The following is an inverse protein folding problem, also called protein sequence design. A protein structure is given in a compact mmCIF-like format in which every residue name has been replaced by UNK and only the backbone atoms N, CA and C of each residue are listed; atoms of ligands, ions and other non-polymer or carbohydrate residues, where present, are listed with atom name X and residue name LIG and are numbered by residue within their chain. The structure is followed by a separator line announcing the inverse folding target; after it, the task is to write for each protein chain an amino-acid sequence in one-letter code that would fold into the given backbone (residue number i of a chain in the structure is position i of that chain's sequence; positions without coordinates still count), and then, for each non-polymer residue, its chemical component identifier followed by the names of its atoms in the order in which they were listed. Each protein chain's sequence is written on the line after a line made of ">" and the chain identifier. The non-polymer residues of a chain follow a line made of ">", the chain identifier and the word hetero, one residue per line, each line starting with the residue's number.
data_IF_165868417528
#
_entry.id   IF_165868417528
#
_cell.length_a   1.000
_cell.length_b   1.000
_cell.length_c   1.000
_cell.angle_alpha   90.00
_cell.angle_beta   90.00
_cell.angle_gamma   90.00
#
_symmetry.space_group_name_H-M   'P 1'
#
loop_
_entity.id
_entity.type
_entity.pdbx_description
1 polymer ?
#
# COMPACT_ATOMS: atom_id res chain seq x y z
N UNK A 1 -11.59 10.11 13.47
CA UNK A 1 -12.46 9.94 12.43
C UNK A 1 -11.43 9.04 11.43
N UNK A 2 -12.45 8.66 10.48
CA UNK A 2 -11.63 7.77 9.12
C UNK A 2 -11.47 8.81 8.09
N UNK A 3 -9.79 9.16 7.70
CA UNK A 3 -9.58 9.83 7.13
C UNK A 3 -10.68 9.98 5.85
N UNK A 4 -11.17 9.50 4.97
CA UNK A 4 -12.22 9.52 3.91
C UNK A 4 -12.82 10.95 4.47
N UNK A 5 -14.05 10.22 5.62
CA UNK A 5 -14.84 11.28 5.85
C UNK A 5 -14.19 12.83 6.34
N UNK A 6 -12.82 12.67 6.76
CA UNK A 6 -12.44 14.42 6.88
C UNK A 6 -11.73 14.91 5.88
N UNK A 7 -11.23 13.90 5.13
CA UNK A 7 -11.34 14.03 3.38
C UNK A 7 -12.58 15.26 2.74
N UNK A 8 -13.36 14.29 2.87
CA UNK A 8 -14.84 14.54 2.55
C UNK A 8 -15.58 16.01 2.85
N UNK A 9 -15.47 16.12 3.80
CA UNK A 9 -16.00 17.28 4.87
C UNK A 9 -15.12 18.33 4.36
N UNK A 10 -13.98 18.22 3.73
CA UNK A 10 -13.04 19.38 3.36
C UNK A 10 -12.05 19.72 5.01
N UNK A 11 -11.95 18.99 6.05
CA UNK A 11 -10.71 18.92 6.90
C UNK A 11 -9.31 18.86 6.18
N UNK A 12 -9.51 17.47 5.68
CA UNK A 12 -8.18 17.39 5.25
C UNK A 12 -8.49 17.67 3.35
N UNK A 13 -7.31 18.74 2.88
CA UNK A 13 -7.48 19.00 2.02
C UNK A 13 -5.94 18.36 0.94
N UNK A 14 -5.28 17.54 1.69
CA UNK A 14 -4.59 17.11 1.01
C UNK A 14 -4.66 15.43 1.26
N UNK A 15 -4.51 14.47 0.22
CA UNK A 15 -4.44 12.79 0.94
C UNK A 15 -2.89 12.74 -0.28
N UNK A 16 -2.02 12.19 0.55
CA UNK A 16 -1.04 10.93 -0.13
C UNK A 16 -1.55 9.62 -0.24
N UNK A 17 -2.01 9.01 -1.52
CA UNK A 17 -1.84 7.67 -1.85
C UNK A 17 -0.30 6.85 -2.04
N UNK A 18 0.09 6.36 -1.36
CA UNK A 18 0.84 5.66 -1.44
C UNK A 18 0.45 3.88 -1.89
N UNK A 19 0.19 4.16 -3.28
CA UNK A 19 -0.32 2.90 -4.43
C UNK A 19 -1.13 2.15 -3.73
N UNK A 20 -2.72 3.36 -2.97
CA UNK A 20 -3.86 2.93 -2.40
C UNK A 20 -4.74 3.02 -3.55
N UNK A 21 -5.18 1.92 -4.36
CA UNK A 21 -6.20 1.54 -5.01
C UNK A 21 -7.28 0.85 -4.04
N UNK A 22 -7.81 0.47 -2.97
CA UNK A 22 -8.58 -0.21 -2.48
C UNK A 22 -9.51 0.68 -1.84
N UNK A 23 -9.55 1.99 -1.98
CA UNK A 23 -10.58 2.81 -0.91
C UNK A 23 -11.31 3.62 -1.74
N UNK A 24 -12.66 4.04 -1.13
CA UNK A 24 -13.42 4.55 -2.68
C UNK A 24 -13.03 5.78 -2.67
N UNK A 25 -12.39 5.97 -3.41
CA UNK A 25 -12.27 7.35 -4.14
C UNK A 25 -13.08 8.65 -4.15
N UNK A 26 -14.74 8.40 -4.46
CA UNK A 26 -15.47 8.91 -4.13
C UNK A 26 -15.74 10.11 -2.88
N UNK A 27 -15.19 9.71 -1.53
CA UNK A 27 -14.90 10.11 -0.25
C UNK A 27 -13.83 11.05 -0.62
N UNK A 28 -13.09 11.24 -0.81
CA UNK A 28 -11.67 12.20 -1.28
C UNK A 28 -12.07 13.25 -1.42
N UNK A 29 -13.37 13.76 -1.95
CA UNK A 29 -14.28 14.91 -1.47
C UNK A 29 -13.24 16.26 -2.57
N UNK A 30 -12.87 17.13 -2.24
CA UNK A 30 -12.25 18.20 -3.05
C UNK A 30 -10.65 18.56 -2.54
N UNK A 31 -10.43 17.55 -1.92
CA UNK A 31 -8.56 16.97 -1.73
C UNK A 31 -7.95 17.17 -2.85
N UNK A 32 -6.60 17.81 -2.90
CA UNK A 32 -5.72 17.54 -3.50
C UNK A 32 -5.00 15.82 -2.93
N UNK A 33 -5.11 15.32 -4.29
CA UNK A 33 -4.44 13.82 -4.36
C UNK A 33 -3.65 13.72 -5.06
N UNK A 34 -2.14 13.43 -4.28
CA UNK A 34 -0.85 12.54 -4.46
C UNK A 34 -0.99 11.21 -5.03
N UNK A 35 -1.04 10.73 -6.17
CA UNK A 35 -0.98 9.22 -6.14
C UNK A 35 0.25 8.54 -6.40
N UNK A 36 0.89 8.09 -5.68
CA UNK A 36 2.43 7.45 -5.72
C UNK A 36 2.29 5.89 -6.07
N UNK A 37 2.83 5.23 -7.19
CA UNK A 37 2.09 4.16 -7.54
C UNK A 37 2.95 3.42 -8.75
N UNK A 38 2.64 2.31 -9.14
CA UNK A 38 3.50 1.95 -9.97
C UNK A 38 1.90 1.43 -11.64
N UNK A 39 0.81 1.17 -11.02
CA UNK A 39 -0.06 1.38 -11.88
C UNK A 39 -1.31 2.09 -12.45
N UNK A 40 -1.36 2.40 -12.93
CA UNK A 40 -2.96 3.81 -12.99
C UNK A 40 -4.22 2.75 -12.91
N UNK A 41 -4.74 2.70 -11.67
CA UNK A 41 -6.01 2.22 -11.68
C UNK A 41 -6.69 3.40 -10.85
N UNK A 42 -7.49 2.92 -10.02
CA UNK A 42 -8.64 4.21 -9.24
C UNK A 42 -7.70 5.09 -8.40
N UNK A 43 -6.80 4.42 -7.92
CA UNK A 43 -6.19 5.75 -6.75
C UNK A 43 -5.68 6.83 -8.08
N UNK A 44 -4.57 6.32 -9.55
CA UNK A 44 -4.11 7.08 -10.40
C UNK A 44 -5.08 7.76 -10.81
N UNK A 45 -6.48 7.59 -11.42
CA UNK A 45 -7.63 7.92 -11.98
C UNK A 45 -8.29 9.30 -11.18
N UNK A 46 -8.32 9.24 -9.67
CA UNK A 46 -8.40 10.31 -9.02
C UNK A 46 -7.47 11.20 -8.93
N UNK A 47 -6.03 11.30 -8.91
CA UNK A 47 -4.93 11.70 -8.50
C UNK A 47 -5.37 13.36 -9.24
N UNK A 48 -4.80 14.31 -8.88
CA UNK A 48 -4.29 15.65 -8.66
C UNK A 48 -2.83 15.39 -9.83
N UNK A 49 -1.62 15.10 -9.39
CA UNK A 49 -0.62 14.39 -9.61
C UNK A 49 0.00 13.00 -9.20
N UNK A 50 0.21 12.27 -9.95
CA UNK A 50 0.89 11.41 -10.22
C UNK A 50 2.72 10.91 -9.84
N UNK A 51 3.12 10.22 -9.04
CA UNK A 51 4.62 10.28 -9.04
C UNK A 51 5.04 8.60 -9.71
N UNK A 52 5.48 7.82 -10.09
CA UNK A 52 5.75 6.61 -10.81
C UNK A 52 6.48 6.50 -9.60
N UNK A 53 6.19 5.29 -8.78
CA UNK A 53 6.87 4.07 -8.46
C UNK A 53 7.31 2.81 -8.80
N UNK A 54 7.85 2.54 -7.66
CA UNK A 54 8.34 0.96 -8.87
C UNK A 54 7.83 -0.03 -8.26
N UNK A 55 7.64 -1.01 -9.19
CA UNK A 55 7.16 -2.40 -8.94
C UNK A 55 7.94 -3.30 -7.63
N UNK A 56 6.97 -4.28 -7.09
CA UNK A 56 7.72 -5.40 -6.12
C UNK A 56 9.30 -6.07 -6.91
N UNK A 57 9.16 -6.53 -8.44
CA UNK A 57 10.05 -6.95 -9.14
C UNK A 57 11.13 -6.21 -9.02
N UNK A 58 10.77 -4.27 -9.05
CA UNK A 58 11.86 -3.46 -9.82
C UNK A 58 13.04 -2.45 -8.37
N UNK A 59 12.51 -2.70 -7.18
CA UNK A 59 12.93 -2.45 -6.34
C UNK A 59 13.78 -3.31 -4.98
N UNK A 60 14.38 -3.18 -4.17
CA UNK A 60 14.72 -3.80 -2.93
C UNK A 60 13.90 -3.53 -1.89
N UNK A 61 13.24 -4.74 -1.43
CA UNK A 61 12.32 -4.10 -0.36
C UNK A 61 11.94 -5.05 0.47
N UNK A 62 11.67 -4.57 1.52
CA UNK A 62 11.32 -5.41 3.24
C UNK A 62 9.84 -5.56 3.11
N UNK A 63 9.43 -7.25 3.27
CA UNK A 63 7.74 -7.44 3.36
C UNK A 63 7.72 -7.99 4.68
N UNK A 64 6.89 -7.78 5.49
CA UNK A 64 6.30 -8.78 6.70
C UNK A 64 4.99 -9.51 6.21
N UNK A 65 5.66 -11.14 6.28
CA UNK A 65 4.23 -11.86 6.34
C UNK A 65 3.19 -11.55 7.37
N UNK A 66 1.79 -12.45 7.17
CA UNK A 66 1.10 -12.59 8.02
C UNK A 66 1.55 -13.26 9.47
N UNK A 67 2.56 -14.27 9.47
CA UNK A 67 2.85 -14.66 10.74
C UNK A 67 3.91 -14.10 11.53
N UNK A 68 4.41 -12.64 10.72
CA UNK A 68 5.27 -11.20 11.32
C UNK A 68 6.70 -11.89 11.03
N UNK A 69 6.91 -12.47 9.67
CA UNK A 69 8.33 -12.41 9.20
C UNK A 69 9.11 -11.71 8.14
N UNK A 70 10.25 -10.98 8.57
CA UNK A 70 10.05 -9.93 7.58
C UNK A 70 11.64 -10.56 6.79
N UNK A 71 10.88 -10.25 5.60
CA UNK A 71 11.56 -11.22 4.11
C UNK A 71 12.49 -10.03 3.59
N UNK A 72 12.92 -10.08 2.40
CA UNK A 72 14.28 -9.37 1.70
C UNK A 72 13.76 -9.96 0.32
N UNK A 73 13.04 -8.99 -0.45
CA UNK A 73 13.24 -8.96 -1.87
C UNK A 73 14.51 -8.53 -2.58
N UNK A 74 14.59 -8.76 -3.72
CA UNK A 74 16.14 -8.15 -4.25
C UNK A 74 15.73 -7.87 -5.53
N UNK A 75 16.38 -6.54 -6.25
CA UNK A 75 15.42 -6.00 -7.27
C UNK A 75 15.80 -7.24 -8.85
N UNK A 76 14.60 -7.28 -9.42
CA UNK A 76 15.09 -8.57 -10.62
C UNK A 76 15.24 -7.30 -12.17
N UNK A 77 14.23 -5.83 -12.43
CA UNK A 77 14.92 -5.76 -13.17
C UNK A 77 14.63 -3.80 -12.97
N UNK A 78 14.68 -2.78 -13.63
CA UNK A 78 15.24 -2.06 -13.40
C UNK A 78 13.49 -1.29 -13.34
N UNK A 79 13.01 -0.05 -12.72
CA UNK A 79 11.62 0.27 -13.00
C UNK A 79 11.63 1.04 -14.59
N UNK A 80 10.53 1.25 -15.19
CA UNK A 80 10.38 1.78 -16.61
C UNK A 80 10.38 2.98 -16.54
N UNK A 81 10.99 3.49 -17.61
CA UNK A 81 11.02 4.93 -17.58
C UNK A 81 11.59 5.71 -16.38
N UNK A 82 10.59 6.84 -16.37
CA UNK A 82 11.13 7.61 -14.92
C UNK A 82 10.90 7.65 -13.72
N UNK A 83 10.13 6.24 -13.60
CA UNK A 83 9.91 5.66 -11.81
C UNK A 83 10.97 5.26 -11.09
N UNK A 84 10.85 5.68 -10.31
CA UNK A 84 12.09 5.40 -9.32
C UNK A 84 11.40 4.36 -8.04
N UNK A 85 12.45 4.11 -7.23
CA UNK A 85 12.11 3.30 -6.05
C UNK A 85 11.49 4.72 -4.82
N UNK A 86 10.47 3.84 -4.46
CA UNK A 86 9.57 4.38 -3.44
C UNK A 86 9.99 5.49 -2.24
N UNK A 87 10.70 4.87 -1.69
CA UNK A 87 11.52 5.49 -0.74
C UNK A 87 12.21 6.81 -0.72
N UNK A 88 12.85 6.97 -2.09
CA UNK A 88 13.69 8.08 -2.84
C UNK A 88 12.94 9.11 -3.36
N UNK A 89 11.52 8.42 -3.74
CA UNK A 89 10.35 9.89 -4.51
C UNK A 89 10.00 10.45 -2.79
N UNK A 90 9.62 9.83 -1.48
CA UNK A 90 8.97 10.47 -0.61
C UNK A 90 10.28 11.36 0.30
N UNK A 91 11.84 10.76 0.04
CA UNK A 91 13.12 11.51 0.25
C UNK A 91 13.36 12.57 -0.55
N UNK A 92 13.37 12.54 -1.92
CA UNK A 92 13.10 14.16 -2.31
C UNK A 92 12.48 14.90 -2.14
N UNK A 93 11.02 14.28 -2.34
CA UNK A 93 9.49 15.08 -1.64
C UNK A 93 9.78 15.83 -0.63
N UNK A 94 10.54 15.34 0.60
CA UNK A 94 11.29 15.56 1.96
C UNK A 94 11.57 16.76 1.87
N UNK A 95 12.69 16.79 1.06
CA UNK A 95 13.79 18.34 0.73
C UNK A 95 13.05 18.76 0.08
N UNK A 96 12.57 19.08 -0.99
CA UNK A 96 10.98 20.06 -1.47
C UNK A 96 10.65 20.97 -0.48
N UNK A 97 9.54 20.19 0.81
CA UNK A 97 8.90 20.97 1.32
C UNK A 97 9.47 21.30 2.38
N UNK A 98 10.85 21.25 2.68
CA UNK A 98 11.62 21.38 4.06
C UNK A 98 11.72 21.02 5.27
N UNK A 99 11.02 19.61 4.77
CA UNK A 99 11.01 18.76 6.24
C UNK A 99 12.29 17.27 5.44
N UNK A 100 13.73 17.60 5.68
CA UNK A 100 14.21 16.77 4.93
C UNK A 100 14.41 15.68 5.91
N UNK A 101 13.93 14.41 5.54
CA UNK A 101 14.77 12.92 5.97
C UNK A 101 15.98 12.63 6.34
N UNK A 102 16.17 12.48 7.87
CA UNK A 102 17.69 11.94 7.90
C UNK A 102 18.32 10.82 7.36
N UNK A 103 18.20 10.39 5.99
CA UNK A 103 18.97 8.77 5.19
C UNK A 103 18.74 9.81 3.90
N UNK A 104 20.13 9.07 3.22
CA UNK A 104 19.82 9.21 1.90
C UNK A 104 20.11 7.71 0.82
N UNK A 105 20.45 7.23 1.79
CA UNK A 105 20.54 5.90 1.45
C UNK A 105 19.68 4.67 2.00
N UNK A 106 19.36 3.74 1.28
CA UNK A 106 18.31 2.41 1.64
C UNK A 106 19.15 1.32 2.51
N UNK A 107 20.66 1.56 3.10
CA UNK A 107 20.96 1.06 4.24
C UNK A 107 20.82 2.11 5.47
N UNK A 108 20.74 3.21 5.19
CA UNK A 108 20.59 3.88 6.55
C UNK A 108 18.88 3.52 7.06
N UNK A 109 18.02 3.79 5.92
CA UNK A 109 16.55 3.69 5.64
C UNK A 109 16.62 2.57 6.69
N UNK A 110 17.29 1.08 6.24
CA UNK A 110 17.00 0.23 6.64
C UNK A 110 17.71 0.36 8.44
N UNK A 111 18.84 0.49 8.81
CA UNK A 111 19.20 1.06 9.68
C UNK A 111 18.24 1.79 10.73
N UNK A 112 17.50 3.02 10.19
CA UNK A 112 16.10 3.83 10.71
C UNK A 112 15.12 2.58 11.36
N UNK A 113 14.48 2.08 10.18
CA UNK A 113 13.46 1.21 10.83
C UNK A 113 13.65 -0.19 11.65
N UNK A 114 14.81 -0.55 11.56
CA UNK A 114 15.86 -1.62 12.76
C UNK A 114 16.14 -1.13 14.06
N UNK A 115 15.96 0.19 14.19
CA UNK A 115 16.52 0.88 15.65
C UNK A 115 14.67 1.17 16.18
N UNK A 116 13.93 1.54 15.26
CA UNK A 116 12.33 1.83 15.29
C UNK A 116 11.84 0.56 15.88
N UNK A 117 12.25 -0.19 14.95
CA UNK A 117 11.16 -1.17 15.61
C UNK A 117 12.31 -2.75 15.14
N UNK A 118 11.82 -3.60 16.49
CA UNK A 118 12.22 -5.21 17.01
C UNK A 118 12.17 -5.89 15.81
N UNK A 119 11.11 -5.88 14.97
CA UNK A 119 10.81 -6.81 14.05
C UNK A 119 11.82 -6.70 12.66
N UNK A 120 12.47 -5.55 12.65
CA UNK A 120 13.69 -6.04 11.65
C UNK A 120 15.00 -5.60 11.42
N UNK A 121 15.11 -5.83 13.49
CA UNK A 121 16.47 -6.40 13.46
C UNK A 121 17.05 -7.94 13.24
N UNK A 122 15.82 -8.77 12.64
CA UNK A 122 17.13 -10.35 12.47
C UNK A 122 15.55 -10.77 10.95
N UNK A 123 15.87 -11.08 10.12
CA UNK A 123 15.40 -11.09 8.85
C UNK A 123 15.28 -12.39 8.80
N UNK A 124 13.90 -13.11 8.26
CA UNK A 124 13.54 -14.40 8.36
C UNK A 124 13.45 -15.06 9.89
N UNK A 125 13.39 -14.52 10.76
CA UNK A 125 13.05 -14.75 12.02
C UNK A 125 11.56 -14.19 12.44
N UNK A 126 10.55 -15.15 12.50
CA UNK A 126 9.49 -14.45 13.44
C UNK A 126 9.69 -14.43 15.08
N UNK A 127 9.36 -12.90 15.47
CA UNK A 127 9.23 -12.61 16.37
C UNK A 127 7.95 -12.70 17.22
N UNK A 128 8.38 -13.68 18.21
CA UNK A 128 6.75 -14.16 19.30
C UNK A 128 6.06 -12.52 19.96
N UNK A 129 5.23 -12.18 19.62
CA UNK A 129 4.48 -10.92 20.16
C UNK A 129 3.83 -11.22 21.76
N UNK A 130 3.76 -10.98 22.65
CA UNK A 130 3.16 -10.68 23.63
C UNK A 130 1.56 -10.13 23.61
N UNK A 131 0.48 -11.43 23.47
CA UNK A 131 -0.96 -10.92 23.34
C UNK A 131 -1.25 -10.43 24.25
N UNK A 132 -1.54 -9.30 24.42
CA UNK A 132 -2.55 -8.64 25.50
C UNK A 132 -3.39 -8.53 25.33
N UNK A 133 -4.40 -8.70 26.34
CA UNK A 133 -6.55 -7.94 26.95
C UNK A 133 -6.27 -6.96 25.31
N UNK A 134 -7.23 -7.22 24.16
CA UNK A 134 -7.44 -6.56 23.23
C UNK A 134 -8.95 -6.45 23.05
N UNK A 135 -9.84 -5.60 22.61
CA UNK A 135 -11.11 -5.19 22.19
C UNK A 135 -11.93 -4.83 23.28
N UNK A 136 -13.29 -4.51 23.13
CA UNK A 136 -13.77 -4.13 23.95
C UNK A 136 -15.43 -4.54 24.23
N UNK A 137 -16.46 -4.36 25.03
CA UNK A 137 -17.92 -4.62 24.95
C UNK A 137 -18.24 -4.03 23.74
N UNK A 138 -19.26 -4.37 22.76
CA UNK A 138 -19.74 -3.59 22.04
C UNK A 138 -21.18 -4.50 21.49
N UNK A 139 -21.97 -3.74 20.92
CA UNK A 139 -23.43 -4.27 20.21
C UNK A 139 -22.51 -4.88 19.12
N UNK A 140 -23.42 -6.25 19.09
CA UNK A 140 -22.99 -7.34 18.19
C UNK A 140 -24.40 -7.23 16.87
N UNK A 141 -24.06 -6.64 15.78
CA UNK A 141 -24.83 -6.80 14.56
C UNK A 141 -25.12 -8.09 13.84
N UNK A 142 -26.66 -8.30 13.76
CA UNK A 142 -26.79 -9.20 12.84
C UNK A 142 -26.67 -9.82 11.45
N UNK A 143 -25.75 -8.64 11.32
CA UNK A 143 -25.38 -9.02 9.72
C UNK A 143 -24.42 -10.19 9.58
N UNK A 144 -24.44 -11.00 8.26
CA UNK A 144 -24.30 -12.53 7.80
C UNK A 144 -22.38 -11.91 7.69
N UNK A 145 -21.70 -12.78 7.59
CA UNK A 145 -20.02 -12.43 7.57
C UNK A 145 -20.69 -12.02 6.13
N UNK A 146 -19.13 -11.77 5.59
CA UNK A 146 -19.18 -11.25 4.00
C UNK A 146 -17.90 -12.05 3.55
N UNK A 147 -17.94 -11.89 2.39
CA UNK A 147 -16.60 -12.58 1.95
C UNK A 147 -15.44 -10.80 1.63
N UNK A 148 -15.28 -10.63 2.24
CA UNK A 148 -13.44 -9.67 2.24
C UNK A 148 -12.93 -9.66 0.44
N UNK A 149 -12.42 -10.89 0.24
CA UNK A 149 -12.10 -10.85 -1.49
C UNK A 149 -13.47 -11.41 -2.74
N UNK A 150 -13.80 -10.52 -3.16
CA UNK A 150 -14.75 -10.95 -4.70
C UNK A 150 -14.20 -11.63 -5.19
N UNK A 151 -13.50 -11.33 -6.03
CA UNK A 151 -12.59 -11.76 -7.20
C UNK A 151 -11.65 -12.34 -6.44
N UNK A 152 -10.97 -13.47 -6.07
CA UNK A 152 -9.51 -14.19 -5.94
C UNK A 152 -8.50 -13.09 -7.05
N UNK A 153 -9.15 -13.63 -8.27
CA UNK A 153 -7.81 -12.96 -9.75
C UNK A 153 -7.49 -11.31 -9.36
N UNK A 154 -8.71 -10.61 -9.17
CA UNK A 154 -8.57 -9.25 -8.59
C UNK A 154 -8.31 -8.33 -7.77
N UNK A 155 -7.38 -8.32 -6.79
CA UNK A 155 -7.35 -8.61 -5.76
C UNK A 155 -6.48 -6.86 -5.19
N UNK A 156 -5.69 -6.83 -6.81
CA UNK A 156 -4.77 -5.71 -6.35
C UNK A 156 -4.17 -4.93 -7.88
N UNK A 157 -3.44 -3.91 -7.94
CA UNK A 157 -3.30 -2.60 -9.08
C UNK A 157 -2.25 -4.07 -10.44
N UNK A 158 -1.91 -4.70 -9.74
CA UNK A 158 -0.90 -5.74 -10.75
C UNK A 158 -1.96 -6.87 -10.97
N UNK A 159 -2.56 -7.45 -10.34
CA UNK A 159 -3.62 -8.40 -11.15
C UNK A 159 -4.77 -7.72 -12.04
N UNK A 160 -5.52 -6.47 -11.49
CA UNK A 160 -6.25 -5.87 -12.42
C UNK A 160 -5.47 -5.42 -13.65
N UNK A 161 -4.70 -5.05 -13.50
CA UNK A 161 -3.77 -4.76 -15.18
C UNK A 161 -3.42 -6.19 -15.90
N UNK A 162 -3.41 -6.67 -15.76
CA UNK A 162 -3.09 -8.29 -16.03
C UNK A 162 -4.21 -9.21 -16.90
N UNK A 163 -3.87 -9.23 -17.90
CA UNK A 163 -4.58 -9.95 -18.77
C UNK A 163 -5.11 -11.61 -19.11
N UNK A 164 -4.27 -12.16 -18.18
CA UNK A 164 -4.17 -13.65 -17.76
C UNK A 164 -5.26 -13.80 -16.63
N UNK A 165 -5.02 -12.37 -15.56
CA UNK A 165 -5.76 -13.18 -14.64
C UNK A 165 -7.21 -11.99 -14.98
N UNK A 166 -7.49 -11.60 -15.86
CA UNK A 166 -8.78 -11.65 -16.73
C UNK A 166 -9.50 -12.64 -16.93
N UNK A 167 -8.66 -13.48 -17.68
CA UNK A 167 -9.08 -14.50 -18.40
C UNK A 167 -9.50 -15.42 -17.35
N UNK A 168 -8.87 -15.50 -16.16
CA UNK A 168 -9.23 -16.38 -14.63
C UNK A 168 -10.16 -15.88 -14.21
N UNK A 169 -10.44 -15.00 -13.91
CA UNK A 169 -11.40 -14.46 -13.52
C UNK A 169 -13.01 -14.18 -14.41
N UNK A 170 -12.92 -14.42 -15.52
CA UNK A 170 -14.08 -14.55 -16.49
C UNK A 170 -14.17 -16.09 -16.70
N UNK A 171 -13.24 -17.47 -16.52
CA UNK A 171 -13.42 -18.08 -16.43
C UNK A 171 -14.01 -19.23 -14.85
N UNK A 172 -13.26 -18.69 -13.99
CA UNK A 172 -12.99 -19.34 -12.46
C UNK A 172 -14.00 -18.32 -10.99
N UNK A 173 -14.19 -16.73 -11.80
CA UNK A 173 -14.07 -15.59 -10.80
C UNK A 173 -16.11 -15.93 -10.74
N UNK A 174 -15.94 -15.32 -9.53
CA UNK A 174 -17.63 -15.78 -8.73
C UNK A 174 -18.70 -15.09 -9.52
N UNK A 175 -18.99 -14.42 -10.41
CA UNK A 175 -19.68 -14.05 -11.49
C UNK A 175 -20.57 -14.82 -12.17
N UNK A 176 -19.63 -16.06 -12.24
CA UNK A 176 -21.12 -17.19 -12.53
C UNK A 176 -21.74 -18.18 -11.96
N UNK A 177 -21.60 -17.99 -10.94
CA UNK A 177 -22.12 -18.96 -9.78
C UNK A 177 -22.84 -17.56 -8.58
N UNK A 178 -23.37 -16.66 -8.50
CA UNK A 178 -24.54 -16.20 -8.13
C UNK A 178 -25.82 -15.94 -8.90
#
# INVERSE_FOLDING_TARGET
>A
EDILDDANNGIIEMVYLMAADEIDMSKLGKAFVVYQGHHGDAGAHRADVILPGAAYTEKDGLYVNTEGRPQFAVRAVFPPGDAREDWRIVRALSDVVGSALEFDTSEELRQSLSKAYKTFENMEVVQSSVVTNFGREGEVEQAPFDRGIKDFYMTDPISRASKVMAECSEVFGNTKNA
#
